data_IF_421999755921
#
_entry.id   IF_421999755921
#
_cell.length_a   1.000
_cell.length_b   1.000
_cell.length_c   1.000
_cell.angle_alpha   90.00
_cell.angle_beta   90.00
_cell.angle_gamma   90.00
#
_symmetry.space_group_name_H-M   'P 1'
#
loop_
_entity.id
_entity.type
_entity.pdbx_description
1 polymer ?
#
# COMPACT_ATOMS: atom_id res chain seq x y z
N UNK A 1 -30.49 29.00 9.38
CA UNK A 1 -29.04 29.42 9.41
C UNK A 1 -28.22 28.37 8.59
N UNK A 2 -27.54 28.75 7.38
CA UNK A 2 -26.50 27.82 6.70
C UNK A 2 -25.48 27.79 7.68
N UNK A 3 -25.07 26.60 8.00
CA UNK A 3 -23.80 26.48 8.27
C UNK A 3 -22.28 27.01 7.27
N UNK A 4 -21.77 27.69 7.81
CA UNK A 4 -20.42 27.80 7.63
C UNK A 4 -20.02 26.55 6.84
N UNK A 5 -20.18 26.14 5.38
CA UNK A 5 -19.47 24.96 5.36
C UNK A 5 -17.50 25.72 5.21
N UNK A 6 -17.18 25.21 5.86
CA UNK A 6 -15.61 25.08 5.81
C UNK A 6 -14.87 24.10 4.92
N UNK A 7 -14.30 25.21 4.16
CA UNK A 7 -13.91 24.52 3.12
C UNK A 7 -12.43 23.91 3.51
N UNK A 8 -12.08 22.84 3.60
CA UNK A 8 -10.18 22.06 3.28
C UNK A 8 -9.50 23.00 2.95
N UNK A 9 -8.62 22.65 4.03
CA UNK A 9 -7.48 23.85 3.72
C UNK A 9 -7.00 23.52 2.55
N UNK A 10 -6.41 24.31 1.92
CA UNK A 10 -5.58 24.40 0.29
C UNK A 10 -4.03 23.35 0.98
N UNK A 11 -4.05 23.86 2.20
CA UNK A 11 -2.07 23.43 2.48
C UNK A 11 -2.19 22.25 3.16
N UNK A 12 -3.46 21.81 4.03
CA UNK A 12 -3.09 20.33 3.94
C UNK A 12 -4.00 19.39 3.19
N UNK A 13 -4.57 19.91 1.55
CA UNK A 13 -4.66 18.97 0.45
C UNK A 13 -3.04 18.94 0.15
N UNK A 14 -2.39 19.92 0.46
CA UNK A 14 -0.92 19.59 -0.50
C UNK A 14 -0.12 18.82 0.52
N UNK A 15 -0.13 19.06 2.02
CA UNK A 15 0.95 17.77 3.15
C UNK A 15 0.20 16.36 2.38
N UNK A 16 -1.26 16.12 2.18
CA UNK A 16 -2.10 15.10 2.10
C UNK A 16 -1.12 14.48 0.82
N UNK A 17 -1.21 15.27 -0.23
CA UNK A 17 -0.67 14.74 -1.60
C UNK A 17 1.20 14.52 -1.41
N UNK A 18 1.46 15.48 -0.58
CA UNK A 18 3.08 14.64 0.04
C UNK A 18 3.21 13.14 0.63
N UNK A 19 1.74 12.97 1.40
CA UNK A 19 2.17 11.86 2.74
C UNK A 19 1.81 10.74 1.42
N UNK A 20 0.79 10.78 0.47
CA UNK A 20 0.16 10.14 -0.30
C UNK A 20 1.75 9.25 -1.08
N UNK A 21 2.45 10.30 -1.91
CA UNK A 21 3.88 10.43 -2.62
C UNK A 21 4.52 9.56 -1.70
N UNK A 22 4.84 9.65 -0.27
CA UNK A 22 5.55 8.92 0.74
C UNK A 22 5.15 7.48 1.04
N UNK A 23 4.10 7.27 1.14
CA UNK A 23 3.16 6.15 1.22
C UNK A 23 3.76 5.20 -0.03
N UNK A 24 3.23 5.75 -0.91
CA UNK A 24 3.79 5.27 -1.99
C UNK A 24 4.82 4.62 -2.57
N UNK A 25 6.11 5.63 -1.95
CA UNK A 25 7.87 4.86 -2.61
C UNK A 25 7.97 3.85 -0.94
N UNK A 26 7.46 4.01 -0.05
CA UNK A 26 7.23 3.36 0.84
C UNK A 26 6.79 1.73 0.73
N UNK A 27 5.39 1.87 0.71
CA UNK A 27 5.10 0.02 -0.16
C UNK A 27 6.29 0.14 -1.34
N UNK A 28 6.20 0.43 -2.44
CA UNK A 28 7.11 -0.27 -3.95
C UNK A 28 8.55 -0.56 -3.10
N UNK A 29 9.12 0.31 -2.03
CA UNK A 29 10.43 -0.21 -1.30
C UNK A 29 10.41 -1.26 -0.53
N UNK A 30 8.95 -1.24 0.19
CA UNK A 30 9.23 -3.17 0.98
C UNK A 30 7.89 -4.44 -0.53
N UNK A 31 7.54 -3.87 -0.94
CA UNK A 31 7.03 -5.00 -2.33
C UNK A 31 8.20 -5.19 -2.98
N UNK A 32 9.29 -4.52 -3.06
CA UNK A 32 10.64 -4.86 -3.74
C UNK A 32 11.62 -5.64 -2.75
N UNK A 33 11.25 -5.27 -1.55
CA UNK A 33 12.15 -6.00 -0.51
C UNK A 33 11.73 -7.46 -0.39
N UNK A 34 10.13 -7.31 -0.14
CA UNK A 34 9.19 -8.86 -0.15
C UNK A 34 9.86 -9.71 -1.40
N UNK A 35 10.15 -8.95 -2.16
CA UNK A 35 10.51 -9.81 -4.25
C UNK A 35 12.11 -10.20 -3.87
N UNK A 36 12.64 -9.59 -3.17
CA UNK A 36 14.21 -9.72 -2.88
C UNK A 36 14.10 -10.88 -2.33
N UNK A 37 13.56 -11.45 -0.94
CA UNK A 37 13.30 -12.34 0.05
C UNK A 37 12.78 -13.55 -0.81
N UNK A 38 12.17 -13.18 -1.22
CA UNK A 38 11.51 -14.37 -1.94
C UNK A 38 12.20 -15.51 -2.97
N UNK A 39 13.04 -14.51 -3.83
CA UNK A 39 14.32 -15.16 -4.77
C UNK A 39 15.32 -15.41 -3.48
N UNK A 40 15.64 -14.52 -2.79
CA UNK A 40 16.50 -15.73 -1.90
C UNK A 40 15.97 -16.79 -1.11
N UNK A 41 14.70 -16.93 -0.67
CA UNK A 41 14.21 -18.40 -0.22
C UNK A 41 13.98 -18.69 -1.25
N UNK A 42 14.14 -18.88 -2.71
CA UNK A 42 14.00 -19.55 -3.31
C UNK A 42 15.19 -20.60 -4.08
N UNK A 43 16.54 -19.53 -4.11
CA UNK A 43 17.26 -19.48 -4.07
C UNK A 43 18.02 -20.59 -3.19
N UNK A 44 17.70 -20.69 -1.63
CA UNK A 44 18.38 -21.31 -0.63
C UNK A 44 17.57 -22.81 -0.81
N UNK A 45 16.49 -22.84 -1.29
CA UNK A 45 15.49 -24.03 -1.08
C UNK A 45 15.83 -25.06 -2.03
N UNK A 46 16.14 -24.43 -3.61
CA UNK A 46 16.48 -24.97 -5.05
C UNK A 46 17.99 -25.46 -4.61
N UNK A 47 18.73 -25.01 -3.91
CA UNK A 47 20.16 -25.57 -3.90
C UNK A 47 20.71 -26.15 -2.52
N UNK A 48 19.79 -26.17 -1.47
CA UNK A 48 19.83 -27.33 0.00
C UNK A 48 18.98 -28.41 -0.08
N UNK A 49 19.67 -29.57 -0.30
CA UNK A 49 18.86 -30.72 -0.38
C UNK A 49 18.34 -31.09 1.07
N UNK A 50 18.61 -30.34 2.49
CA UNK A 50 18.24 -30.41 3.57
C UNK A 50 16.69 -30.35 3.64
N UNK A 51 16.45 -28.99 2.35
CA UNK A 51 14.97 -28.51 2.33
C UNK A 51 14.08 -29.31 1.06
N UNK A 52 14.39 -30.51 0.14
CA UNK A 52 13.98 -30.96 -0.08
C UNK A 52 12.86 -32.32 0.17
N UNK A 53 11.89 -32.05 -0.05
CA UNK A 53 10.83 -33.42 0.44
C UNK A 53 11.39 -35.10 -0.44
N UNK A 54 11.78 -34.60 -1.48
CA UNK A 54 11.99 -36.04 -2.15
C UNK A 54 13.74 -35.95 -2.25
N UNK A 55 14.14 -36.68 -3.00
CA UNK A 55 16.32 -36.56 -3.83
C UNK A 55 15.90 -35.56 -4.75
N UNK A 56 15.26 -35.01 -5.38
CA UNK A 56 14.84 -33.98 -6.65
C UNK A 56 14.50 -32.81 -5.88
N UNK A 57 15.04 -31.64 -6.53
CA UNK A 57 14.51 -30.55 -6.42
C UNK A 57 13.37 -30.07 -6.53
N UNK A 58 12.19 -29.41 -5.25
CA UNK A 58 11.15 -29.48 -5.48
C UNK A 58 10.54 -28.18 -6.54
N UNK A 59 9.59 -28.86 -6.72
CA UNK A 59 8.73 -27.89 -8.11
C UNK A 59 8.63 -26.63 -7.76
N UNK A 60 8.55 -25.84 -8.12
CA UNK A 60 8.15 -24.00 -8.00
C UNK A 60 6.95 -24.06 -7.24
N UNK A 61 6.30 -24.78 -8.01
CA UNK A 61 4.80 -24.52 -6.99
C UNK A 61 4.96 -24.96 -5.54
N UNK A 62 5.61 -25.99 -4.91
CA UNK A 62 5.74 -26.38 -3.41
C UNK A 62 6.31 -25.42 -3.21
N UNK A 63 7.32 -24.60 -3.84
CA UNK A 63 8.57 -23.52 -2.84
C UNK A 63 7.50 -22.23 -2.89
N UNK A 64 6.80 -21.95 -3.92
CA UNK A 64 5.74 -21.16 -3.73
C UNK A 64 4.50 -20.86 -2.46
N UNK A 65 4.32 -22.24 -1.95
CA UNK A 65 3.04 -22.91 -1.35
C UNK A 65 3.50 -22.95 -0.01
N UNK A 66 4.59 -23.69 0.36
CA UNK A 66 5.35 -23.82 1.49
C UNK A 66 6.32 -22.76 1.67
N UNK A 67 7.62 -22.89 1.15
CA UNK A 67 8.59 -22.11 1.59
C UNK A 67 8.59 -19.83 1.12
N UNK A 68 7.76 -19.73 0.23
CA UNK A 68 7.58 -18.49 0.22
C UNK A 68 6.24 -17.60 1.80
N UNK A 69 5.63 -19.21 1.74
CA UNK A 69 4.63 -18.49 2.98
C UNK A 69 5.30 -18.65 4.62
N UNK A 70 5.87 -19.61 4.97
CA UNK A 70 6.52 -20.30 5.65
C UNK A 70 8.03 -19.80 5.82
N UNK A 71 8.66 -19.20 5.25
CA UNK A 71 9.84 -19.42 4.75
C UNK A 71 10.85 -20.48 5.22
N UNK A 72 11.98 -21.13 4.73
CA UNK A 72 13.22 -21.71 5.46
C UNK A 72 13.67 -22.13 6.66
N UNK A 73 13.24 -20.75 7.51
CA UNK A 73 13.78 -20.81 8.72
C UNK A 73 13.07 -19.73 9.44
N UNK A 74 12.96 -19.96 10.81
CA UNK A 74 12.19 -19.41 11.58
C UNK A 74 12.46 -17.48 11.65
N UNK A 75 14.04 -16.98 11.16
CA UNK A 75 13.63 -15.68 10.50
C UNK A 75 13.37 -15.25 9.06
N UNK A 76 13.57 -16.03 8.08
CA UNK A 76 13.06 -15.96 6.94
C UNK A 76 11.43 -15.78 7.15
N UNK A 77 10.57 -16.47 8.14
CA UNK A 77 9.18 -16.84 8.20
C UNK A 77 8.86 -15.28 8.80
N UNK A 78 9.28 -14.71 10.43
CA UNK A 78 8.76 -13.21 10.36
C UNK A 78 9.68 -12.55 9.64
N UNK A 79 10.83 -12.66 8.85
CA UNK A 79 11.05 -11.27 7.84
C UNK A 79 9.51 -11.09 7.36
N UNK A 80 9.70 -12.06 5.99
CA UNK A 80 8.15 -12.36 5.26
C UNK A 80 6.99 -11.87 5.81
N UNK A 81 7.04 -12.19 6.83
CA UNK A 81 5.44 -11.82 7.39
C UNK A 81 5.60 -10.15 8.35
N UNK A 82 6.99 -9.86 8.53
CA UNK A 82 6.83 -8.44 8.88
C UNK A 82 6.50 -7.92 7.69
N UNK A 83 7.79 -8.04 6.21
CA UNK A 83 7.57 -7.20 5.00
C UNK A 83 5.80 -7.28 4.39
N UNK A 84 5.27 -8.50 4.80
CA UNK A 84 4.28 -8.27 4.24
C UNK A 84 2.77 -7.64 4.90
N UNK A 85 3.52 -7.31 6.26
CA UNK A 85 2.05 -6.53 7.44
C UNK A 85 2.47 -5.26 6.93
N UNK A 86 3.69 -4.66 7.11
CA UNK A 86 4.18 -3.32 6.52
C UNK A 86 3.40 -3.06 5.10
N UNK A 87 3.39 -4.03 4.20
CA UNK A 87 3.05 -3.31 3.28
C UNK A 87 1.39 -3.49 3.13
N UNK A 88 0.32 -4.24 3.83
CA UNK A 88 -0.55 -4.07 4.25
C UNK A 88 -1.27 -2.98 4.65
N UNK A 89 -0.56 -2.42 6.30
CA UNK A 89 -0.57 -1.50 6.56
C UNK A 89 -0.41 0.04 5.97
N UNK A 90 0.75 0.01 4.98
CA UNK A 90 0.73 0.98 4.16
C UNK A 90 0.54 1.68 3.15
N UNK A 91 -0.41 0.48 2.54
CA UNK A 91 -1.39 0.06 1.45
C UNK A 91 -2.57 0.82 1.95
N UNK A 92 -3.51 0.25 3.46
CA UNK A 92 -4.64 0.55 4.01
C UNK A 92 -4.18 2.26 4.53
N UNK A 93 -3.25 2.46 5.11
CA UNK A 93 -2.72 4.46 5.01
C UNK A 93 -3.17 4.87 3.90
N UNK A 94 -2.34 4.54 2.95
CA UNK A 94 -2.11 5.09 1.78
C UNK A 94 -3.77 5.43 1.22
N UNK A 95 -4.57 4.10 1.00
CA UNK A 95 -5.92 4.42 0.63
C UNK A 95 -6.52 5.13 1.26
N UNK A 96 -6.98 5.19 2.84
CA UNK A 96 -7.09 6.06 3.83
C UNK A 96 -7.00 7.42 3.19
N UNK A 97 -5.66 7.88 2.95
CA UNK A 97 -5.82 9.01 2.30
C UNK A 97 -6.06 9.52 1.16
N UNK A 98 -6.27 8.63 0.04
CA UNK A 98 -6.38 8.62 -0.66
C UNK A 98 -8.12 9.37 -1.07
N UNK A 99 -8.74 8.22 -0.48
CA UNK A 99 -10.16 9.15 0.29
C UNK A 99 -10.39 10.21 0.76
N UNK A 100 -9.63 10.58 1.30
CA UNK A 100 -9.54 11.53 2.04
C UNK A 100 -9.61 12.76 1.53
N UNK A 101 -8.80 12.95 0.90
CA UNK A 101 -8.35 13.44 -0.25
C UNK A 101 -9.57 13.71 -1.98
N UNK A 102 -9.87 12.73 -2.19
CA UNK A 102 -10.86 12.48 -3.24
C UNK A 102 -12.07 13.08 -2.84
N UNK A 103 -12.89 12.96 -1.36
CA UNK A 103 -13.79 13.89 -0.35
C UNK A 103 -13.51 15.65 -0.57
N UNK A 104 -12.18 15.68 -0.11
CA UNK A 104 -11.97 16.75 -0.20
C UNK A 104 -11.93 17.59 -1.27
N UNK A 105 -11.75 17.16 -2.31
CA UNK A 105 -11.93 17.51 -3.75
C UNK A 105 -12.95 18.01 -3.90
N UNK A 106 -14.14 16.87 -3.64
CA UNK A 106 -15.68 16.67 -4.13
C UNK A 106 -16.25 17.98 -3.58
N UNK A 107 -16.11 18.09 -2.37
CA UNK A 107 -16.52 19.56 -1.19
C UNK A 107 -16.13 20.76 -2.02
N UNK A 108 -15.00 21.18 -2.68
CA UNK A 108 -14.40 21.95 -2.94
C UNK A 108 -15.24 22.23 -4.59
N UNK A 109 -15.44 20.87 -5.41
CA UNK A 109 -16.67 20.96 -6.76
C UNK A 109 -17.74 21.56 -6.19
N UNK A 110 -18.89 20.66 -5.26
CA UNK A 110 -19.68 20.92 -4.93
C UNK A 110 -20.15 22.90 -4.57
N UNK A 111 -19.11 23.20 -4.00
CA UNK A 111 -18.99 24.35 -2.99
C UNK A 111 -18.72 25.39 -4.51
N UNK A 112 -18.04 25.06 -5.52
CA UNK A 112 -18.10 25.84 -6.43
C UNK A 112 -19.35 25.70 -7.26
N UNK A 113 -19.90 24.65 -7.63
CA UNK A 113 -20.60 25.14 -8.31
C UNK A 113 -21.88 25.72 -7.57
N UNK A 114 -22.26 25.99 -6.15
CA UNK A 114 -23.31 26.70 -5.59
C UNK A 114 -22.95 27.77 -5.91
N UNK A 115 -21.68 28.35 -5.48
CA UNK A 115 -21.27 29.79 -5.90
C UNK A 115 -21.60 30.23 -7.09
N UNK A 116 -21.29 29.38 -8.15
CA UNK A 116 -21.73 29.64 -9.83
C UNK A 116 -23.57 30.05 -9.74
N UNK A 117 -24.32 29.32 -9.05
CA UNK A 117 -25.65 29.02 -9.05
C UNK A 117 -26.38 30.37 -8.43
N UNK A 118 -25.45 30.69 -7.25
CA UNK A 118 -25.92 31.75 -6.38
C UNK A 118 -25.61 33.41 -7.41
N UNK A 119 -24.02 33.13 -7.89
CA UNK A 119 -23.84 34.32 -9.17
C UNK A 119 -25.20 34.46 -10.28
N UNK A 120 -25.43 33.08 -10.82
CA UNK A 120 -26.24 33.44 -11.95
C UNK A 120 -27.91 34.12 -11.76
N UNK A 121 -27.85 33.35 -10.34
CA UNK A 121 -29.54 33.82 -9.98
C UNK A 121 -29.92 35.21 -8.94
N UNK A 122 -28.54 36.67 -9.43
CA UNK A 122 -28.32 37.30 -9.32
C UNK A 122 -28.26 38.22 -10.39
N UNK A 123 -28.27 37.79 -11.86
CA UNK A 123 -28.58 38.73 -13.58
C UNK A 123 -29.68 38.13 -13.38
#
# INVERSE_FOLDING_TARGET
KMSNIDLPDFDEMVDMTDQIGSLKREVAMFEASLDAKIAEVTRVVTMNKEYWPTPKVPAMNYIKTVYHVEGHTDVAKKELAMLRTNIFDKQGALKTLELKFQVYRSMIDVWKADQYNKNQSNY
#
